data_IF_861380693055
#
_entry.id   IF_861380693055
#
_cell.length_a   1.000
_cell.length_b   1.000
_cell.length_c   1.000
_cell.angle_alpha   90.00
_cell.angle_beta   90.00
_cell.angle_gamma   90.00
#
_symmetry.space_group_name_H-M   'P 1'
#
loop_
_entity.id
_entity.type
_entity.pdbx_description
1 polymer ?
#
# COMPACT_ATOMS: atom_id res chain seq x y z
N UNK A 1 -9.46 -14.36 -18.95
CA UNK A 1 -9.67 -14.20 -17.57
C UNK A 1 -8.97 -14.07 -16.75
N UNK A 2 -8.67 -12.84 -16.30
CA UNK A 2 -7.71 -12.44 -15.27
C UNK A 2 -8.09 -13.03 -13.89
N UNK A 3 -7.75 -13.99 -13.17
CA UNK A 3 -8.02 -14.77 -12.02
C UNK A 3 -8.57 -13.28 -11.31
N UNK A 4 -8.89 -13.32 -10.19
CA UNK A 4 -9.23 -12.06 -9.29
C UNK A 4 -7.94 -12.97 -8.34
N UNK A 5 -7.08 -11.62 -7.57
CA UNK A 5 -6.37 -11.83 -6.54
C UNK A 5 -7.13 -12.40 -5.05
N UNK A 6 -6.32 -13.29 -4.69
CA UNK A 6 -6.98 -13.75 -3.52
C UNK A 6 -6.30 -12.70 -2.36
N UNK A 7 -7.98 -12.49 -1.53
CA UNK A 7 -7.72 -11.26 -0.74
C UNK A 7 -6.98 -12.25 1.09
N UNK A 8 -6.36 -11.37 1.64
CA UNK A 8 -6.49 -9.89 1.57
C UNK A 8 -4.69 -9.58 0.77
N UNK A 9 -5.04 -8.42 -0.34
CA UNK A 9 -4.80 -7.96 -1.30
C UNK A 9 -3.75 -6.16 -0.66
N UNK A 10 -3.04 -6.27 -1.41
CA UNK A 10 -2.27 -4.38 -0.86
C UNK A 10 -2.20 -3.84 -2.01
N UNK A 11 -2.82 -3.30 -2.30
CA UNK A 11 -2.57 -2.18 -4.02
C UNK A 11 -1.79 -1.06 -3.90
N UNK A 12 -0.92 -0.92 -4.58
CA UNK A 12 0.62 0.28 -4.33
C UNK A 12 0.56 1.15 -5.74
N UNK A 13 1.08 1.62 -5.49
CA UNK A 13 1.89 2.70 -6.53
C UNK A 13 2.94 2.37 -6.95
N UNK A 14 3.04 1.26 -8.40
CA UNK A 14 3.97 1.07 -8.93
C UNK A 14 5.27 1.97 -9.45
N UNK A 15 4.61 3.14 -9.94
CA UNK A 15 5.40 4.08 -10.29
C UNK A 15 6.43 5.06 -9.06
N UNK A 16 5.69 4.75 -7.93
CA UNK A 16 6.43 5.34 -6.88
C UNK A 16 7.47 4.48 -5.78
N UNK A 17 8.59 5.20 -5.85
CA UNK A 17 9.59 4.35 -5.95
C UNK A 17 9.91 4.40 -4.00
N UNK A 18 9.04 5.45 -3.75
CA UNK A 18 8.75 5.60 -2.55
C UNK A 18 8.16 4.27 -1.57
N UNK A 19 6.75 3.83 -2.46
CA UNK A 19 5.88 2.74 -1.95
C UNK A 19 6.84 1.66 -2.37
N UNK A 20 7.60 1.13 -3.56
CA UNK A 20 7.88 -0.16 -3.78
C UNK A 20 9.45 -0.06 -2.72
N UNK A 21 9.91 0.90 -2.29
CA UNK A 21 10.67 0.69 -0.76
C UNK A 21 10.20 0.09 0.08
N UNK A 22 9.44 1.08 0.48
CA UNK A 22 8.07 0.38 1.78
C UNK A 22 7.53 -1.09 1.55
N UNK A 23 7.07 -1.52 -0.17
CA UNK A 23 6.72 -2.70 0.11
C UNK A 23 7.75 -3.90 0.24
N UNK A 24 9.20 -3.12 -0.31
CA UNK A 24 10.28 -4.21 -0.19
C UNK A 24 10.76 -4.11 1.31
N UNK A 25 10.63 -3.42 1.81
CA UNK A 25 11.59 -3.12 3.01
C UNK A 25 10.41 -4.33 4.43
N UNK A 26 8.58 -4.13 4.20
CA UNK A 26 7.65 -4.46 4.75
C UNK A 26 8.15 -6.28 4.32
N UNK A 27 8.17 -6.64 3.24
CA UNK A 27 8.56 -8.08 2.79
C UNK A 27 9.70 -8.72 3.58
N UNK A 28 10.49 -7.86 3.87
CA UNK A 28 11.93 -8.10 4.54
C UNK A 28 11.78 -8.51 6.39
N UNK A 29 10.99 -7.50 6.64
CA UNK A 29 10.57 -7.55 8.29
C UNK A 29 9.29 -8.13 8.59
N UNK A 30 8.72 -8.04 7.79
CA UNK A 30 7.00 -8.86 7.78
C UNK A 30 6.93 -10.30 7.36
N UNK A 31 6.77 -11.44 8.52
CA UNK A 31 6.86 -12.39 7.95
C UNK A 31 5.85 -12.81 7.54
N UNK A 32 4.83 -12.15 7.37
CA UNK A 32 3.37 -12.27 6.83
C UNK A 32 2.77 -11.59 6.06
N UNK A 33 3.24 -10.90 5.07
CA UNK A 33 2.62 -10.37 3.73
C UNK A 33 1.17 -10.85 3.06
N UNK A 34 0.59 -10.31 2.84
CA UNK A 34 -0.54 -10.33 2.07
C UNK A 34 -0.10 -10.27 1.07
N UNK A 35 -1.00 -10.72 -0.47
CA UNK A 35 -0.82 -10.29 -1.61
C UNK A 35 -0.51 -8.55 -2.08
N UNK A 36 0.36 -8.61 -2.15
CA UNK A 36 0.86 -7.74 -2.98
C UNK A 36 0.66 -6.65 -4.28
N UNK A 37 0.08 -6.66 -4.86
CA UNK A 37 0.24 -5.88 -6.31
C UNK A 37 0.40 -4.32 -6.60
N UNK A 38 0.66 -3.90 -7.79
CA UNK A 38 1.11 -2.53 -8.35
C UNK A 38 -0.18 -2.20 -8.79
N UNK A 39 -1.02 -1.08 -8.65
CA UNK A 39 -2.59 -0.82 -9.35
C UNK A 39 -2.19 -0.80 -11.03
N UNK A 40 -1.19 -0.41 -11.65
CA UNK A 40 -0.91 -0.93 -12.85
C UNK A 40 -1.08 -2.35 -13.61
N UNK A 41 -0.88 -3.17 -12.65
CA UNK A 41 -1.05 -4.34 -13.05
C UNK A 41 -2.11 -4.79 -12.33
N UNK A 42 -3.13 -4.72 -11.49
CA UNK A 42 -3.98 -4.99 -10.97
C UNK A 42 -5.52 -4.85 -11.52
N UNK A 43 -6.27 -6.14 -11.30
CA UNK A 43 -7.73 -5.94 -11.84
C UNK A 43 -8.67 -5.37 -10.77
N UNK A 44 -8.43 -3.53 -11.38
CA UNK A 44 -9.17 -2.83 -9.91
C UNK A 44 -10.45 -2.89 -9.65
N UNK A 45 -10.88 -3.01 -10.92
CA UNK A 45 -12.64 -3.82 -10.91
C UNK A 45 -13.25 -4.89 -9.84
N UNK A 46 -12.33 -5.60 -10.44
CA UNK A 46 -12.82 -7.00 -9.28
C UNK A 46 -12.31 -6.86 -7.88
N UNK A 47 -11.56 -5.41 -7.62
CA UNK A 47 -11.59 -5.27 -6.48
C UNK A 47 -12.32 -4.62 -5.93
N UNK A 48 -13.41 -4.01 -6.51
CA UNK A 48 -14.15 -2.42 -5.92
C UNK A 48 -13.68 -1.56 -6.39
N UNK A 49 -12.45 -0.87 -6.89
CA UNK A 49 -10.62 -0.47 -6.70
C UNK A 49 -10.89 0.84 -8.30
N UNK A 50 -10.76 1.99 -8.44
CA UNK A 50 -10.41 2.43 -9.06
C UNK A 50 -8.87 3.31 -8.96
N UNK A 51 -8.56 3.59 -10.67
CA UNK A 51 -7.07 3.76 -10.82
C UNK A 51 -6.43 5.29 -10.13
N UNK A 52 -7.77 6.26 -9.80
CA UNK A 52 -7.90 7.21 -8.87
C UNK A 52 -7.48 7.01 -7.60
N UNK A 53 -8.26 6.37 -6.77
CA UNK A 53 -8.28 6.13 -5.73
C UNK A 53 -6.63 4.81 -5.37
N UNK A 54 -6.06 4.43 -6.10
CA UNK A 54 -4.59 3.80 -5.81
C UNK A 54 -3.99 4.69 -6.33
N UNK A 55 -3.89 5.68 -7.46
CA UNK A 55 -3.07 7.16 -7.58
C UNK A 55 -3.36 7.51 -6.64
N UNK A 56 -3.86 8.10 -6.01
CA UNK A 56 -4.16 8.96 -4.61
C UNK A 56 -3.80 8.35 -3.45
N UNK A 57 -3.67 6.87 -3.15
CA UNK A 57 -3.46 6.31 -2.21
C UNK A 57 -3.09 4.99 -2.42
N UNK A 58 -2.11 3.97 -1.24
CA UNK A 58 -2.41 2.64 -1.30
C UNK A 58 -3.91 2.27 -0.71
N UNK A 59 -3.91 0.99 -1.03
CA UNK A 59 -5.48 0.69 -0.82
C UNK A 59 -4.85 -0.97 -0.15
N UNK A 60 -5.77 -1.61 0.95
CA UNK A 60 -5.82 -2.56 1.59
C UNK A 60 -7.06 -3.48 1.25
N UNK A 61 -7.10 -4.66 0.77
CA UNK A 61 -8.53 -4.89 0.77
C UNK A 61 -8.40 -6.30 1.30
N UNK A 62 -9.28 -6.25 2.39
CA UNK A 62 -9.25 -7.38 3.44
C UNK A 62 -9.89 -8.12 3.03
N UNK A 63 -9.84 -9.54 3.89
CA UNK A 63 -11.01 -10.61 3.51
C UNK A 63 -12.19 -10.60 3.42
N UNK A 64 -13.43 -9.78 3.94
CA UNK A 64 -13.82 -9.66 3.95
C UNK A 64 -14.68 -8.12 2.61
N UNK A 65 -13.28 -8.02 2.17
CA UNK A 65 -13.86 -7.24 0.80
C UNK A 65 -13.66 -5.51 1.82
N UNK A 66 -13.50 -5.28 2.92
CA UNK A 66 -13.58 -3.50 3.30
C UNK A 66 -11.97 -3.31 2.79
N UNK A 67 -12.04 -2.34 2.27
CA UNK A 67 -10.94 -1.60 1.64
C UNK A 67 -10.64 -0.52 3.03
N UNK A 68 -9.40 -0.19 2.95
CA UNK A 68 -8.78 0.49 3.43
C UNK A 68 -7.76 1.13 2.69
N UNK A 69 -7.62 2.50 2.95
CA UNK A 69 -6.42 3.71 2.22
C UNK A 69 -5.89 4.56 3.44
N UNK A 70 -4.70 4.64 2.54
CA UNK A 70 -3.72 5.80 2.93
C UNK A 70 -2.97 5.18 4.24
N UNK A 71 -2.82 5.75 5.50
CA UNK A 71 -2.23 5.08 6.40
C UNK A 71 -3.14 4.49 7.38
N UNK A 72 -4.38 4.02 7.00
CA UNK A 72 -5.17 2.81 7.11
C UNK A 72 -5.02 1.71 7.09
N UNK A 73 -4.76 1.79 5.29
CA UNK A 73 -4.36 0.38 4.58
C UNK A 73 -3.16 0.19 5.47
N UNK A 74 -2.14 0.80 5.95
CA UNK A 74 -0.81 0.60 6.60
C UNK A 74 -1.51 -0.12 7.87
N UNK A 75 -2.12 0.41 8.90
CA UNK A 75 -2.81 0.10 10.51
C UNK A 75 -3.00 -1.69 9.85
N UNK A 76 -3.91 -1.42 9.08
CA UNK A 76 -5.02 -2.96 8.69
C UNK A 76 -3.76 -4.12 8.20
N UNK A 77 -2.99 -3.70 7.54
CA UNK A 77 -1.72 -4.69 7.36
C UNK A 77 -0.56 -4.86 8.46
N UNK A 78 -0.50 -4.22 9.37
CA UNK A 78 0.02 -4.44 10.03
C UNK A 78 -0.50 -5.38 11.47
N UNK A 79 -1.98 -4.95 11.54
CA UNK A 79 -2.58 -5.94 12.40
C UNK A 79 -2.96 -6.98 12.06
N UNK A 80 -3.00 -7.47 10.33
CA UNK A 80 -3.03 -8.29 9.87
C UNK A 80 -2.17 -9.26 9.77
N UNK A 81 -0.45 -8.65 9.45
CA UNK A 81 0.67 -9.36 10.17
C UNK A 81 1.30 -10.17 11.08
N UNK A 82 0.39 -10.00 12.32
CA UNK A 82 0.71 -10.83 13.51
C UNK A 82 2.08 -10.42 14.82
N UNK A 83 2.63 -11.76 14.92
CA UNK A 83 3.78 -11.70 15.91
C UNK A 83 4.32 -10.19 15.97
N UNK A 84 3.67 -9.46 17.15
CA UNK A 84 4.20 -8.38 17.57
C UNK A 84 3.99 -6.83 16.42
N UNK A 85 3.76 -7.08 15.50
CA UNK A 85 3.13 -6.35 14.22
C UNK A 85 1.78 -5.26 14.23
N UNK A 86 1.12 -6.39 15.09
CA UNK A 86 -0.20 -5.40 15.73
C UNK A 86 -0.22 -4.45 16.87
N UNK A 87 0.81 -4.78 17.56
CA UNK A 87 1.39 -3.43 18.74
C UNK A 87 2.03 -1.97 17.54
N UNK A 88 1.62 -2.63 17.07
CA UNK A 88 2.42 -1.07 15.92
C UNK A 88 1.11 -0.90 15.19
N UNK A 89 0.51 -1.64 14.56
CA UNK A 89 -0.89 -1.23 13.93
C UNK A 89 -1.93 -0.66 14.84
N UNK A 90 -2.10 -0.98 16.04
CA UNK A 90 -2.75 -0.68 16.95
C UNK A 90 -2.13 0.88 18.01
N UNK A 91 -0.76 0.96 17.73
CA UNK A 91 -0.35 2.40 17.84
C UNK A 91 -0.33 3.25 16.69
N UNK A 92 -0.53 3.23 15.47
CA UNK A 92 -1.16 3.88 14.83
C UNK A 92 -1.80 4.24 14.76
N UNK A 93 -3.52 4.01 15.42
CA UNK A 93 -4.88 3.77 15.79
C UNK A 93 -5.04 4.94 16.73
N UNK A 94 -3.59 5.52 17.97
CA UNK A 94 -3.65 6.01 18.42
C UNK A 94 -3.46 7.41 17.83
N UNK A 95 -4.89 8.61 18.50
CA UNK A 95 -5.21 9.82 18.23
C UNK A 95 -4.13 10.71 17.61
N UNK A 96 -2.75 11.11 18.26
CA UNK A 96 -2.11 11.61 18.17
C UNK A 96 -0.82 11.42 17.30
N UNK A 97 -0.74 9.51 17.23
CA UNK A 97 0.56 9.39 15.59
C UNK A 97 -0.87 8.68 14.86
N UNK A 98 -1.87 8.88 14.95
CA UNK A 98 -2.79 8.37 13.39
C UNK A 98 -2.50 9.67 12.56
N UNK A 99 -3.07 11.00 13.45
CA UNK A 99 -2.40 12.34 12.85
C UNK A 99 -1.56 12.61 11.89
N UNK A 100 -0.31 11.95 12.84
CA UNK A 100 0.92 12.46 12.71
C UNK A 100 1.00 11.39 11.22
N UNK A 101 0.86 9.81 10.65
CA UNK A 101 0.87 9.60 10.10
C UNK A 101 -0.18 9.74 8.66
N UNK A 102 -1.29 10.25 9.19
CA UNK A 102 -2.16 11.00 8.14
C UNK A 102 -1.01 12.62 7.35
N UNK A 103 -0.55 12.89 8.37
CA UNK A 103 0.25 14.49 7.69
C UNK A 103 1.64 13.98 7.35
N UNK A 104 2.42 12.99 7.58
CA UNK A 104 2.95 12.32 6.89
C UNK A 104 3.09 11.52 5.40
N UNK A 105 1.92 10.64 5.78
CA UNK A 105 1.18 10.57 4.44
C UNK A 105 0.88 11.76 3.38
N UNK A 106 0.22 12.77 3.71
CA UNK A 106 -0.07 13.11 3.12
C UNK A 106 1.25 14.12 2.26
N UNK A 107 2.27 14.60 3.08
CA UNK A 107 3.52 14.70 2.63
C UNK A 107 3.97 14.01 1.56
N UNK A 108 4.14 12.78 1.79
CA UNK A 108 4.22 11.69 1.00
C UNK A 108 3.53 11.81 -0.50
N UNK A 109 2.45 11.91 -0.24
CA UNK A 109 1.41 11.73 -1.32
C UNK A 109 1.79 13.33 -2.24
N UNK A 110 1.70 14.61 -1.92
CA UNK A 110 2.04 15.67 -2.52
C UNK A 110 3.69 15.39 -2.97
N UNK A 111 4.66 14.73 -2.76
CA UNK A 111 5.54 14.77 -3.42
C UNK A 111 5.78 13.28 -4.17
N UNK A 112 5.16 12.47 -4.35
CA UNK A 112 4.80 11.43 -5.08
C UNK A 112 5.63 11.68 -6.62
N UNK A 113 5.05 12.63 -7.10
CA UNK A 113 5.36 13.24 -8.18
C UNK A 113 6.74 13.14 -8.46
N UNK A 114 7.39 13.69 -7.26
CA UNK A 114 8.97 13.81 -7.15
C UNK A 114 9.70 12.77 -6.96
N UNK A 115 9.20 11.55 -6.47
CA UNK A 115 9.35 9.74 -6.16
C UNK A 115 8.83 9.32 -7.18
N UNK A 116 8.41 10.03 -8.17
CA UNK A 116 7.95 9.01 -9.58
C UNK A 116 9.16 8.56 -10.30
N UNK A 117 9.54 7.20 -10.31
CA UNK A 117 10.56 6.77 -11.55
C UNK A 117 11.21 7.48 -12.52
N UNK A 118 11.71 8.40 -12.71
CA UNK A 118 12.06 9.01 -13.80
C UNK A 118 11.95 8.39 -15.21
N UNK A 119 11.48 8.15 -15.80
CA UNK A 119 11.63 7.33 -17.09
C UNK A 119 12.09 6.15 -17.40
N UNK A 120 12.20 5.57 -17.48
CA UNK A 120 13.30 4.13 -17.55
C UNK A 120 13.57 4.13 -19.46
N UNK A 121 14.14 5.43 -19.74
CA UNK A 121 14.68 5.71 -20.97
C UNK A 121 16.20 5.19 -20.59
N UNK A 122 16.41 4.30 -21.23
CA UNK A 122 17.57 3.58 -22.01
C UNK A 122 18.27 2.52 -20.77
N UNK A 123 18.22 1.17 -20.62
CA UNK A 123 19.12 0.45 -20.78
C UNK A 123 18.81 -0.51 -22.19
N UNK A 124 19.18 0.35 -23.46
CA UNK A 124 19.55 -0.26 -24.48
C UNK A 124 20.86 -1.07 -24.00
N UNK A 125 20.44 -2.71 -24.28
CA UNK A 125 21.46 -3.59 -24.48
C UNK A 125 22.89 -3.38 -25.27
#
# INVERSE_FOLDING_TARGET
MTTPPTLPVLVFDGDCAFCQRSVEWGRRHIGTMPTIVAYQSAELVALGLTADECATAVQYVARDHQVYSAHDAVSALLLAAGKGWWVAGALMKLPGVHWLCGVVYRWVARNRHRFTRGPASCAVR
#
